data_IF_926688812686
#
_entry.id   IF_926688812686
#
_cell.length_a   1.000
_cell.length_b   1.000
_cell.length_c   1.000
_cell.angle_alpha   90.00
_cell.angle_beta   90.00
_cell.angle_gamma   90.00
#
_symmetry.space_group_name_H-M   'P 1'
#
loop_
_entity.id
_entity.type
_entity.pdbx_description
1 polymer ?
#
# COMPACT_ATOMS: atom_id res chain seq x y z
N UNK A 1 0.36 12.90 -16.66
CA UNK A 1 1.18 12.16 -16.59
C UNK A 1 1.50 10.63 -17.04
N UNK A 2 3.40 10.86 -17.66
CA UNK A 2 3.54 9.78 -18.05
C UNK A 2 3.40 8.26 -17.59
N UNK A 3 2.45 7.09 -18.18
CA UNK A 3 2.09 5.74 -17.94
C UNK A 3 2.78 5.20 -18.33
N UNK A 4 4.21 5.14 -18.83
CA UNK A 4 5.09 4.15 -18.86
C UNK A 4 6.07 4.31 -17.48
N UNK A 5 6.07 5.01 -16.65
CA UNK A 5 6.91 5.25 -15.35
C UNK A 5 6.59 4.98 -14.24
N UNK A 6 7.20 4.24 -13.72
CA UNK A 6 7.18 3.35 -12.79
C UNK A 6 6.82 4.39 -11.64
N UNK A 7 5.93 3.85 -10.68
CA UNK A 7 4.98 4.34 -9.61
C UNK A 7 5.86 4.93 -8.61
N UNK A 8 6.57 4.61 -8.13
CA UNK A 8 8.14 4.61 -7.29
C UNK A 8 8.63 6.16 -7.60
N UNK A 9 8.74 6.86 -8.91
CA UNK A 9 8.90 8.11 -9.49
C UNK A 9 7.78 8.91 -8.94
N UNK A 10 6.69 8.06 -9.03
CA UNK A 10 5.40 9.70 -8.96
C UNK A 10 5.17 9.58 -7.25
N UNK A 11 5.05 8.77 -6.87
CA UNK A 11 4.70 8.32 -5.05
C UNK A 11 6.02 8.08 -4.62
N UNK A 12 6.14 8.53 -3.34
CA UNK A 12 7.69 8.60 -2.66
C UNK A 12 7.36 7.69 -1.85
N UNK A 13 6.94 6.74 -1.97
CA UNK A 13 6.31 6.04 -0.40
C UNK A 13 7.93 5.25 0.38
N UNK A 14 7.73 5.09 1.46
CA UNK A 14 8.93 4.93 2.34
C UNK A 14 9.38 4.01 1.93
N UNK A 15 11.04 3.26 1.96
CA UNK A 15 11.00 2.18 1.32
C UNK A 15 11.04 0.81 2.64
N UNK A 16 10.53 1.17 3.58
CA UNK A 16 10.31 0.37 4.54
C UNK A 16 8.69 -0.54 4.50
N UNK A 17 8.00 0.35 3.75
CA UNK A 17 6.40 -0.15 3.45
C UNK A 17 6.83 -0.94 2.45
N UNK A 18 7.89 -1.29 1.53
CA UNK A 18 7.95 -2.11 0.37
C UNK A 18 8.20 -3.73 0.33
N UNK A 19 8.01 -3.67 1.49
CA UNK A 19 8.30 -5.45 1.57
C UNK A 19 6.85 -5.72 2.52
N UNK A 20 5.60 -4.80 2.96
CA UNK A 20 4.43 -5.00 3.33
C UNK A 20 4.11 -5.48 2.20
N UNK A 21 2.70 -6.46 2.64
CA UNK A 21 1.75 -7.06 1.85
C UNK A 21 0.89 -5.73 1.00
N UNK A 22 0.47 -5.57 0.15
CA UNK A 22 -0.48 -5.13 -0.58
C UNK A 22 -1.75 -4.32 -0.31
N UNK A 23 -2.16 -5.24 0.64
CA UNK A 23 -3.74 -5.40 1.57
C UNK A 23 -3.57 -4.55 2.82
N UNK A 24 -1.97 -4.12 3.12
CA UNK A 24 -1.63 -2.81 4.19
C UNK A 24 -2.41 -1.78 3.70
N UNK A 25 -2.12 -1.54 2.31
CA UNK A 25 -2.31 0.02 1.67
C UNK A 25 -3.99 0.03 2.20
N UNK A 26 -5.01 -0.73 2.95
CA UNK A 26 -6.01 -0.68 3.36
C UNK A 26 -5.97 0.82 4.50
N UNK A 27 -4.62 0.73 5.15
CA UNK A 27 -4.79 2.01 5.98
C UNK A 27 -4.57 3.24 6.00
N UNK A 28 -4.66 3.24 4.30
CA UNK A 28 -4.32 4.44 3.46
C UNK A 28 -6.14 5.07 2.88
N UNK A 29 -6.94 4.21 3.69
CA UNK A 29 -8.32 4.98 3.35
C UNK A 29 -8.87 5.06 4.30
N UNK A 30 -9.81 6.33 4.69
CA UNK A 30 -10.10 7.11 5.63
C UNK A 30 -11.79 6.28 5.74
N UNK A 31 -11.84 5.24 4.72
CA UNK A 31 -12.59 4.10 5.26
C UNK A 31 -12.44 2.63 4.98
N UNK A 32 -11.73 2.08 5.94
CA UNK A 32 -11.14 0.74 5.81
C UNK A 32 -12.29 -0.37 5.51
N UNK A 33 -13.28 -0.54 5.40
CA UNK A 33 -14.74 -1.18 5.14
C UNK A 33 -14.83 -0.76 3.67
N UNK A 34 -14.48 -0.15 3.05
CA UNK A 34 -14.96 -0.05 1.51
C UNK A 34 -14.41 -0.84 0.54
N UNK A 35 -16.06 -1.46 0.36
CA UNK A 35 -15.87 -2.50 -0.85
C UNK A 35 -15.35 -2.29 -2.37
N UNK A 36 -14.73 -0.95 -2.91
CA UNK A 36 -14.04 -0.28 -3.78
C UNK A 36 -13.14 -0.78 -3.32
N UNK A 37 -12.17 -0.66 -2.21
CA UNK A 37 -10.78 -1.29 -1.89
C UNK A 37 -10.06 -3.02 -1.66
N UNK A 38 -11.36 -3.62 -1.34
CA UNK A 38 -11.34 -4.65 -0.97
C UNK A 38 -11.28 -5.30 -2.61
N UNK A 39 -12.19 -4.27 -3.92
CA UNK A 39 -11.82 -5.31 -5.28
C UNK A 39 -10.42 -4.87 -5.88
N UNK A 40 -10.12 -3.93 -5.13
CA UNK A 40 -8.63 -2.99 -6.24
C UNK A 40 -7.74 -4.19 -5.14
N UNK A 41 -7.81 -4.54 -4.39
CA UNK A 41 -6.45 -5.22 -3.71
C UNK A 41 -6.48 -6.78 -4.10
N UNK A 42 -7.49 -6.81 -3.98
CA UNK A 42 -7.73 -8.22 -4.60
C UNK A 42 -7.51 -8.71 -6.12
N UNK A 43 -7.83 -7.83 -6.73
CA UNK A 43 -7.53 -7.54 -8.09
C UNK A 43 -5.87 -7.84 -8.60
N UNK A 44 -5.14 -6.73 -7.84
CA UNK A 44 -3.92 -6.92 -7.59
C UNK A 44 -3.04 -8.17 -7.14
N UNK A 45 -3.89 -8.91 -6.22
CA UNK A 45 -3.31 -10.35 -5.72
C UNK A 45 -3.27 -11.06 -6.84
N UNK A 46 -4.70 -10.93 -7.33
CA UNK A 46 -4.93 -12.03 -8.51
C UNK A 46 -3.93 -11.98 -9.91
N UNK A 47 -3.37 -11.23 -9.90
CA UNK A 47 -2.50 -10.56 -10.74
C UNK A 47 -1.16 -10.79 -10.35
N UNK A 48 -0.40 -11.25 -9.14
CA UNK A 48 0.64 -11.51 -8.22
C UNK A 48 1.63 -10.15 -8.06
N UNK A 49 0.63 -9.05 -7.79
CA UNK A 49 1.34 -7.82 -6.93
C UNK A 49 0.85 -8.32 -5.59
N UNK A 50 1.67 -8.82 -4.85
CA UNK A 50 1.93 -9.63 -3.54
C UNK A 50 2.07 -8.38 -2.34
N UNK A 51 3.36 -7.25 -2.70
CA UNK A 51 3.61 -6.68 -2.06
C UNK A 51 4.03 -4.93 -2.57
N UNK A 52 3.88 -4.18 -1.40
CA UNK A 52 4.10 -2.72 -2.07
C UNK A 52 5.11 -2.50 -3.22
N UNK A 53 6.35 -3.44 -3.22
CA UNK A 53 7.45 -3.43 -3.96
C UNK A 53 7.25 -3.68 -5.23
N UNK A 54 6.15 -4.50 -5.55
CA UNK A 54 5.10 -5.06 -6.73
C UNK A 54 4.55 -3.80 -7.44
N UNK A 55 3.78 -3.55 -7.11
CA UNK A 55 3.08 -2.35 -7.71
C UNK A 55 3.59 -0.88 -7.38
N UNK A 56 4.38 -0.50 -6.33
CA UNK A 56 5.43 1.20 -6.84
C UNK A 56 6.54 0.58 -8.02
N UNK A 57 7.19 -0.78 -8.53
CA UNK A 57 7.83 -1.00 -9.41
C UNK A 57 6.97 -0.77 -10.30
N UNK A 58 5.96 -0.61 -10.86
CA UNK A 58 5.01 -1.01 -12.11
C UNK A 58 4.62 0.49 -12.46
N UNK A 59 3.90 0.30 -13.85
CA UNK A 59 3.53 1.23 -14.35
C UNK A 59 2.33 1.07 -14.40
N UNK A 60 1.79 2.34 -14.34
CA UNK A 60 -0.29 2.36 -14.93
C UNK A 60 -0.20 1.98 -15.87
N UNK A 61 0.29 1.34 -16.99
CA UNK A 61 -0.13 1.23 -18.10
C UNK A 61 -0.32 -0.62 -17.92
N UNK A 62 0.63 -1.33 -17.15
CA UNK A 62 0.65 -2.39 -16.79
C UNK A 62 -0.60 -2.85 -15.93
N UNK A 63 -0.53 -1.50 -14.76
CA UNK A 63 -1.68 -1.80 -13.91
C UNK A 63 -3.01 -2.00 -14.74
N UNK A 64 -3.52 -1.16 -15.62
CA UNK A 64 -5.19 -1.06 -16.27
C UNK A 64 -4.41 -2.24 -17.17
N UNK A 65 -3.67 -2.96 -17.67
CA UNK A 65 -3.62 -4.08 -18.52
C UNK A 65 -3.99 -5.77 -17.83
N UNK A 66 -3.95 -5.64 -16.24
CA UNK A 66 -4.44 -6.72 -15.88
C UNK A 66 -6.14 -6.75 -15.53
N UNK A 67 -6.07 -7.89 -15.69
CA UNK A 67 -7.32 -8.79 -15.33
C UNK A 67 -8.26 -7.98 -14.41
N UNK A 68 -9.81 -7.47 -14.04
CA UNK A 68 -9.99 -6.86 -13.34
C UNK A 68 -9.52 -5.56 -12.50
N UNK A 69 -8.78 -4.84 -13.19
CA UNK A 69 -7.89 -3.54 -13.07
C UNK A 69 -8.37 -2.88 -13.95
N UNK A 70 -9.32 -2.24 -13.53
CA UNK A 70 -9.61 -0.80 -14.68
C UNK A 70 -9.39 0.77 -13.88
N UNK A 71 -9.78 1.79 -14.80
CA UNK A 71 -8.96 3.00 -14.55
C UNK A 71 -9.36 3.89 -13.28
N UNK A 72 -10.59 3.10 -12.60
CA UNK A 72 -11.18 3.36 -11.55
C UNK A 72 -10.25 2.69 -10.43
N UNK A 73 -10.03 1.32 -10.81
CA UNK A 73 -9.02 0.82 -9.87
C UNK A 73 -8.18 1.44 -9.61
N UNK A 74 -7.02 1.90 -10.90
CA UNK A 74 -6.09 2.38 -10.61
C UNK A 74 -6.28 3.91 -10.31
N UNK A 75 -6.92 4.81 -10.67
CA UNK A 75 -7.42 5.77 -9.27
C UNK A 75 -7.54 5.72 -7.97
N UNK A 76 -7.56 4.67 -7.38
CA UNK A 76 -8.41 4.27 -5.67
C UNK A 76 -7.09 4.26 -5.49
N UNK A 77 -6.17 3.05 -6.11
CA UNK A 77 -4.42 3.04 -5.79
C UNK A 77 -3.48 3.85 -5.85
N UNK A 78 -3.64 4.83 -6.69
CA UNK A 78 -3.16 6.05 -6.73
C UNK A 78 -3.18 7.01 -5.23
N UNK A 79 -4.37 7.39 -5.31
CA UNK A 79 -4.93 7.75 -3.62
C UNK A 79 -4.59 7.33 -2.96
N UNK A 80 -4.24 5.43 -2.57
CA UNK A 80 -3.44 4.82 -0.95
C UNK A 80 -1.88 4.95 -1.41
N UNK A 81 -1.51 5.22 -2.67
CA UNK A 81 -0.10 5.16 -2.85
C UNK A 81 0.41 6.65 -2.16
N UNK A 82 -0.43 7.48 -2.89
CA UNK A 82 -0.13 9.11 -2.37
C UNK A 82 -0.55 9.44 -1.13
N UNK A 83 -1.45 8.58 -0.13
CA UNK A 83 -1.73 9.19 1.24
C UNK A 83 -0.67 8.13 2.32
N UNK A 84 -0.43 7.01 1.79
CA UNK A 84 0.81 6.53 2.63
C UNK A 84 1.92 7.39 2.42
N UNK A 85 2.18 8.16 1.08
CA UNK A 85 3.61 8.31 0.96
C UNK A 85 3.80 9.44 1.66
N UNK A 86 2.44 10.73 2.08
CA UNK A 86 2.26 11.75 2.88
C UNK A 86 2.04 11.34 4.35
N UNK A 87 1.60 10.18 5.15
CA UNK A 87 1.39 10.19 6.13
C UNK A 87 1.77 8.70 6.44
N UNK A 88 2.67 8.21 6.66
CA UNK A 88 3.42 7.40 6.92
C UNK A 88 3.25 6.51 8.44
N UNK A 89 2.73 7.57 8.97
CA UNK A 89 2.29 7.13 10.58
C UNK A 89 1.12 6.45 10.45
N UNK A 90 0.57 6.45 9.78
CA UNK A 90 -0.84 5.63 9.63
C UNK A 90 -0.63 4.19 9.95
N UNK A 91 0.58 3.50 9.73
CA UNK A 91 0.61 2.51 10.28
C UNK A 91 0.78 2.08 11.46
N UNK A 92 0.47 3.22 12.66
CA UNK A 92 0.12 3.04 13.81
C UNK A 92 -1.43 2.92 14.15
N UNK A 93 -2.49 3.41 13.05
CA UNK A 93 -3.83 3.56 13.41
C UNK A 93 -4.54 1.91 13.33
N UNK A 94 -4.20 0.94 13.56
CA UNK A 94 -4.24 0.16 13.62
C UNK A 94 -5.98 -0.68 14.16
N UNK A 95 -6.17 0.27 15.11
CA UNK A 95 -7.31 0.05 15.75
C UNK A 95 -8.83 0.07 14.77
N UNK A 96 -8.55 0.26 13.95
CA UNK A 96 -9.73 0.23 12.75
C UNK A 96 -9.70 -0.52 11.80
N UNK A 97 -8.63 -1.19 11.67
CA UNK A 97 -8.73 -2.48 10.68
C UNK A 97 -9.06 -3.98 11.14
N UNK A 98 -9.77 -4.89 10.32
CA UNK A 98 -9.85 -6.28 10.86
C UNK A 98 -9.05 -6.35 11.24
N UNK A 99 -9.18 -7.24 12.36
CA UNK A 99 -8.25 -8.31 13.66
C UNK A 99 -7.09 -8.71 13.02
N UNK A 100 -7.23 -9.51 11.80
CA UNK A 100 -6.35 -10.82 11.29
C UNK A 100 -5.14 -9.68 10.47
N UNK A 101 -5.41 -8.69 9.86
CA UNK A 101 -4.41 -7.09 9.55
C UNK A 101 -3.79 -6.22 10.21
N UNK A 102 -4.92 -6.38 11.39
CA UNK A 102 -3.96 -5.55 12.70
C UNK A 102 -2.88 -6.61 13.20
N UNK A 103 -3.15 -7.62 13.63
CA UNK A 103 -2.08 -8.67 14.24
C UNK A 103 -0.99 -9.24 12.99
N UNK A 104 -1.43 -9.22 11.83
CA UNK A 104 0.04 -9.00 11.13
C UNK A 104 1.06 -7.79 10.93
N UNK A 105 0.24 -6.74 10.42
CA UNK A 105 1.05 -5.29 11.30
C UNK A 105 1.80 -5.10 12.41
N UNK A 106 0.93 -5.59 13.17
CA UNK A 106 1.50 -5.53 14.52
C UNK A 106 2.52 -6.48 14.35
N UNK A 107 2.51 -7.62 13.83
CA UNK A 107 4.39 -7.86 14.21
C UNK A 107 5.14 -7.77 13.26
N UNK A 108 5.56 -6.88 11.78
CA UNK A 108 5.73 -6.59 10.93
C UNK A 108 6.24 -5.59 12.05
N UNK A 109 6.05 -4.81 12.37
CA UNK A 109 6.54 -3.57 12.41
C UNK A 109 7.53 -4.00 14.18
N UNK A 110 7.61 -4.86 14.97
CA UNK A 110 8.36 -5.74 15.68
C UNK A 110 9.21 -5.94 15.27
N UNK A 111 9.24 -6.32 13.42
CA UNK A 111 10.99 -6.54 13.09
C UNK A 111 11.94 -5.10 13.44
N UNK A 112 12.94 -6.06 13.94
CA UNK A 112 13.79 -4.74 14.67
C UNK A 112 14.49 -3.86 13.32
N UNK A 113 14.81 -4.42 11.89
CA UNK A 113 15.03 -3.74 10.79
C UNK A 113 14.00 -2.23 10.16
N UNK A 114 12.52 -2.90 10.78
CA UNK A 114 11.30 -2.51 10.49
C UNK A 114 11.30 -1.61 11.38
N UNK A 115 11.34 -1.65 12.49
CA UNK A 115 11.29 -0.65 13.68
C UNK A 115 12.52 0.29 13.36
N UNK A 116 13.85 -0.25 13.13
CA UNK A 116 14.99 1.14 13.46
C UNK A 116 14.52 1.82 12.34
N UNK A 117 13.89 1.48 10.67
CA UNK A 117 13.58 2.32 9.68
C UNK A 117 12.14 3.26 10.07
N UNK A 118 11.37 3.12 10.45
CA UNK A 118 10.39 3.90 11.01
C UNK A 118 10.61 4.41 11.90
N UNK A 119 11.78 4.50 12.88
CA UNK A 119 12.29 5.43 13.75
C UNK A 119 12.95 6.43 13.20
N UNK A 120 13.70 6.09 11.69
CA UNK A 120 14.33 6.84 11.18
C UNK A 120 13.48 8.05 10.04
N UNK A 121 11.98 7.75 10.38
CA UNK A 121 11.22 8.58 9.69
C UNK A 121 10.48 9.06 10.52
N UNK A 122 10.77 9.26 12.23
CA UNK A 122 9.80 10.20 12.85
C UNK A 122 9.34 9.01 13.54
N UNK A 123 9.03 8.11 13.22
CA UNK A 123 7.29 7.14 13.44
C UNK A 123 7.95 6.07 14.90
N UNK A 124 7.01 6.65 16.04
CA UNK A 124 7.52 5.98 17.48
C UNK A 124 6.47 4.89 17.18
N UNK A 125 6.85 3.49 17.83
CA UNK A 125 6.13 2.29 17.67
C UNK A 125 6.39 2.08 19.32
#
# INVERSE_FOLDING_TARGET
MNQNVSLKFLFPVPKVFYSFPIHFLRIASSNTSNKGISRILNSLLENEYMTIDDVVNSTMKELTQNRNFGKKGLLILLNLLETISHKPELILETKTLEQGLRDEIELIIQEPLIKEQLLELGINI
#
